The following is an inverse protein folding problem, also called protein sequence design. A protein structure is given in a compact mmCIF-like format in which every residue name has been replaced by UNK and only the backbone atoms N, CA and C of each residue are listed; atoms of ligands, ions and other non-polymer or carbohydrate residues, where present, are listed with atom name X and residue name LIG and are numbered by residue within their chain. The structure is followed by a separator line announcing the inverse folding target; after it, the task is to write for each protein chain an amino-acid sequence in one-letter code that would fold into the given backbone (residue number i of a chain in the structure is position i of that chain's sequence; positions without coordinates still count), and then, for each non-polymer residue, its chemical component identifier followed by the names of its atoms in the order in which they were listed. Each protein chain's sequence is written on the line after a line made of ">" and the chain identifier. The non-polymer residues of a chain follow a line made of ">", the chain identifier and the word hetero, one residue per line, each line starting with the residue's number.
data_IF_539167904520
#
_entry.id   IF_539167904520
#
_cell.length_a   1.000
_cell.length_b   1.000
_cell.length_c   1.000
_cell.angle_alpha   90.00
_cell.angle_beta   90.00
_cell.angle_gamma   90.00
#
_symmetry.space_group_name_H-M   'P 1'
#
loop_
_entity.id
_entity.type
_entity.pdbx_description
1 polymer ?
#
# COMPACT_ATOMS: atom_id res chain seq x y z
N UNK A 1 43.93 26.89 54.46
CA UNK A 1 43.96 27.64 53.35
C UNK A 1 44.25 26.94 52.47
N UNK A 2 43.52 27.66 51.13
CA UNK A 2 42.72 27.53 50.14
C UNK A 2 41.91 25.91 49.81
N UNK A 3 41.05 25.66 48.89
CA UNK A 3 40.12 26.07 48.27
C UNK A 3 39.11 24.99 47.78
N UNK A 4 37.41 24.92 48.12
CA UNK A 4 36.66 24.97 47.17
C UNK A 4 37.09 24.99 45.75
N UNK A 5 36.09 24.05 44.82
CA UNK A 5 35.16 23.98 43.53
C UNK A 5 35.69 23.25 42.67
N UNK A 6 34.84 22.04 42.60
CA UNK A 6 34.48 21.22 41.59
C UNK A 6 33.71 20.95 41.30
N UNK A 7 32.17 21.17 40.86
CA UNK A 7 31.64 21.33 39.97
C UNK A 7 30.82 20.12 39.45
N UNK A 8 29.71 19.83 39.88
CA UNK A 8 28.49 18.96 39.04
C UNK A 8 29.03 18.04 38.28
N UNK A 9 29.15 16.79 38.45
CA UNK A 9 29.06 15.83 36.77
C UNK A 9 28.03 14.61 37.58
N UNK A 10 26.85 15.06 37.56
CA UNK A 10 25.47 14.02 37.35
C UNK A 10 24.22 14.67 37.02
N UNK A 11 24.33 14.88 35.52
CA UNK A 11 22.80 15.38 35.00
C UNK A 11 22.94 15.85 33.41
N UNK A 12 22.27 14.80 33.70
CA UNK A 12 21.49 15.03 31.52
C UNK A 12 22.83 14.59 30.06
N UNK A 13 22.15 13.42 29.83
CA UNK A 13 20.49 13.35 29.14
C UNK A 13 20.30 11.45 29.23
N UNK A 14 18.93 11.19 30.19
CA UNK A 14 18.20 10.09 29.58
C UNK A 14 17.10 10.93 29.13
N UNK A 15 17.49 11.60 27.90
CA UNK A 15 16.23 12.25 26.93
C UNK A 15 16.49 11.78 25.50
N UNK A 16 16.62 10.36 25.24
CA UNK A 16 16.87 10.01 23.95
C UNK A 16 15.71 9.31 23.52
N UNK A 17 14.44 9.16 24.53
CA UNK A 17 13.63 7.81 24.38
C UNK A 17 12.36 8.07 23.91
N UNK A 18 11.90 9.13 23.04
CA UNK A 18 10.68 8.99 22.46
C UNK A 18 10.59 9.73 20.99
N UNK A 19 11.72 9.78 20.45
CA UNK A 19 11.76 10.06 19.03
C UNK A 19 12.11 9.13 18.18
N UNK A 20 12.35 7.65 18.25
CA UNK A 20 12.89 6.52 17.56
C UNK A 20 11.52 6.24 16.36
N UNK A 21 10.26 5.89 17.18
CA UNK A 21 9.45 5.22 16.62
C UNK A 21 8.80 6.02 14.99
N UNK A 22 8.35 6.89 15.63
CA UNK A 22 8.47 8.12 13.76
C UNK A 22 9.66 8.21 12.83
N UNK A 23 10.48 8.07 13.07
CA UNK A 23 12.08 7.75 12.38
C UNK A 23 12.30 6.75 11.80
N UNK A 24 12.10 5.79 12.61
CA UNK A 24 11.76 3.94 11.98
C UNK A 24 10.87 3.82 10.90
N UNK A 25 9.35 4.32 11.11
CA UNK A 25 8.35 4.19 10.27
C UNK A 25 8.56 4.84 8.70
N UNK A 26 9.21 6.01 8.56
CA UNK A 26 9.57 6.71 7.89
C UNK A 26 11.34 6.10 7.25
N UNK A 27 12.15 5.86 7.48
CA UNK A 27 13.20 5.03 6.94
C UNK A 27 12.70 3.25 6.02
N UNK A 28 11.53 2.41 7.15
CA UNK A 28 10.82 1.58 5.98
C UNK A 28 10.30 1.49 5.53
N UNK A 29 9.05 2.20 5.45
CA UNK A 29 8.02 2.92 4.00
C UNK A 29 8.52 2.98 3.11
N UNK A 30 8.33 2.57 2.04
CA UNK A 30 8.60 3.12 0.62
C UNK A 30 8.37 4.67 0.47
N UNK A 31 8.44 5.70 -0.18
CA UNK A 31 8.49 6.70 -0.48
C UNK A 31 7.58 6.85 -1.61
N UNK A 32 6.28 7.39 -1.15
CA UNK A 32 5.45 7.45 -1.99
C UNK A 32 5.13 7.61 -3.37
N UNK A 33 4.69 7.18 -4.49
CA UNK A 33 4.77 6.58 -5.88
C UNK A 33 4.05 8.07 -6.13
N UNK A 34 4.62 8.64 -7.43
CA UNK A 34 4.18 9.77 -8.02
C UNK A 34 3.10 9.49 -8.42
N UNK A 35 2.19 10.69 -8.47
CA UNK A 35 0.84 10.31 -8.95
C UNK A 35 0.27 10.46 -10.37
N UNK A 36 -0.17 9.32 -10.82
CA UNK A 36 -0.69 8.64 -12.08
C UNK A 36 -1.85 9.96 -12.63
N UNK A 37 -2.72 9.51 -13.44
CA UNK A 37 -3.30 10.20 -14.23
C UNK A 37 -4.71 9.64 -14.08
N UNK A 38 -4.55 8.79 -13.15
CA UNK A 38 -6.11 8.27 -12.42
C UNK A 38 -6.39 8.95 -11.66
N UNK A 39 -5.68 9.93 -10.73
CA UNK A 39 -6.43 10.86 -10.27
C UNK A 39 -6.35 11.90 -10.85
N UNK A 40 -7.47 12.18 -11.14
CA UNK A 40 -7.89 13.29 -12.52
C UNK A 40 -7.26 14.95 -12.28
N UNK A 41 -6.45 15.36 -11.03
CA UNK A 41 -5.51 16.24 -11.06
C UNK A 41 -6.85 17.53 -10.19
N UNK A 42 -8.20 17.36 -10.10
CA UNK A 42 -8.40 18.24 -9.74
C UNK A 42 -8.71 18.40 -8.16
N UNK A 43 -7.63 17.49 -7.17
CA UNK A 43 -7.70 17.49 -5.86
C UNK A 43 -6.43 17.50 -5.93
N UNK A 44 -6.01 18.11 -4.18
CA UNK A 44 -4.80 17.93 -3.84
C UNK A 44 -4.90 17.13 -2.67
N UNK A 45 -3.67 15.51 -3.37
CA UNK A 45 -3.79 14.42 -2.05
C UNK A 45 -2.69 15.61 -1.05
N UNK A 46 -3.16 15.28 0.57
CA UNK A 46 -2.06 15.64 1.47
C UNK A 46 -1.33 13.98 1.76
N UNK A 47 0.09 14.12 2.20
CA UNK A 47 1.03 13.39 2.32
C UNK A 47 0.45 13.44 4.33
N UNK A 48 0.76 11.96 4.34
CA UNK A 48 -0.27 11.47 5.77
C UNK A 48 0.94 11.35 7.20
N UNK A 49 0.90 11.96 8.37
CA UNK A 49 2.34 10.85 8.85
C UNK A 49 2.21 9.40 8.37
N UNK A 50 4.23 9.03 9.09
CA UNK A 50 3.96 7.63 8.52
C UNK A 50 3.29 6.11 9.19
N UNK A 51 3.20 6.64 10.09
CA UNK A 51 2.02 5.79 10.91
C UNK A 51 0.79 5.83 10.65
N UNK A 52 -0.01 6.62 9.65
CA UNK A 52 -1.40 6.75 9.13
C UNK A 52 -1.19 5.28 7.51
N UNK A 53 -2.14 4.72 7.74
CA UNK A 53 -2.72 3.45 6.84
C UNK A 53 -2.08 3.99 5.23
N UNK A 54 -2.65 5.59 5.10
CA UNK A 54 -1.93 5.34 3.47
C UNK A 54 -1.17 6.64 3.40
N UNK A 55 -0.23 6.51 3.08
CA UNK A 55 0.61 7.79 2.54
C UNK A 55 0.17 9.01 2.17
N UNK A 56 -0.71 9.05 1.33
CA UNK A 56 -1.19 10.22 0.61
C UNK A 56 -3.22 9.67 0.74
N UNK A 57 -3.51 11.34 1.15
CA UNK A 57 -5.32 11.37 1.30
C UNK A 57 -5.68 12.37 1.02
N UNK A 58 -6.68 12.53 0.02
CA UNK A 58 -7.54 13.98 0.36
C UNK A 58 -9.31 13.76 0.24
N UNK A 59 -9.95 14.10 1.00
CA UNK A 59 -11.06 14.38 1.48
C UNK A 59 -11.78 15.33 1.02
N UNK A 60 -13.18 15.15 0.57
CA UNK A 60 -13.94 16.34 0.14
C UNK A 60 -14.39 16.85 1.45
N UNK A 61 -14.08 18.32 1.98
CA UNK A 61 -14.18 19.13 3.34
C UNK A 61 -16.09 19.14 3.30
N UNK A 62 -17.02 19.37 2.36
CA UNK A 62 -18.23 18.90 2.07
C UNK A 62 -19.25 18.37 2.28
N UNK A 63 -18.40 16.93 2.05
CA UNK A 63 -18.46 15.81 1.75
C UNK A 63 -18.80 14.82 3.61
N UNK A 64 -19.85 14.55 3.78
CA UNK A 64 -19.53 13.54 5.16
C UNK A 64 -19.86 11.76 5.25
N UNK A 65 -18.76 11.24 4.91
CA UNK A 65 -18.61 9.69 4.29
C UNK A 65 -19.71 8.96 5.35
N UNK A 66 -20.14 9.30 5.90
CA UNK A 66 -20.72 8.12 7.12
C UNK A 66 -22.46 8.22 6.64
N UNK A 67 -22.80 9.41 5.57
CA UNK A 67 -23.98 9.14 5.32
C UNK A 67 -24.41 7.93 4.09
N UNK A 68 -23.15 7.78 3.65
CA UNK A 68 -23.00 6.58 2.50
C UNK A 68 -23.34 5.09 3.26
N UNK A 69 -23.97 4.08 3.03
CA UNK A 69 -24.47 2.72 3.46
C UNK A 69 -24.41 1.84 2.60
N UNK A 70 -24.03 2.40 1.30
CA UNK A 70 -23.84 0.96 0.22
C UNK A 70 -22.36 1.27 -0.59
N UNK A 71 -21.86 0.52 -1.21
CA UNK A 71 -20.79 0.35 -1.91
C UNK A 71 -20.73 -0.38 -2.79
N UNK A 72 -20.65 0.10 -4.22
CA UNK A 72 -19.82 -0.72 -4.98
C UNK A 72 -18.41 -0.71 -5.39
N UNK A 73 -17.43 -2.48 -5.63
CA UNK A 73 -16.34 -1.67 -5.67
C UNK A 73 -16.22 -2.06 -7.35
N UNK A 74 -15.71 -1.48 -8.06
CA UNK A 74 -15.14 -1.59 -8.99
C UNK A 74 -14.44 -2.66 -9.53
N UNK A 75 -13.94 -3.00 -10.81
CA UNK A 75 -12.83 -3.49 -11.27
C UNK A 75 -11.83 -2.44 -11.20
N UNK A 76 -10.30 -3.66 -10.39
CA UNK A 76 -8.77 -2.60 -10.41
C UNK A 76 -8.71 -2.72 -11.61
N UNK A 77 -8.15 -1.04 -12.06
CA UNK A 77 -7.51 -1.17 -13.10
C UNK A 77 -6.36 -1.15 -13.42
N UNK A 78 -5.44 -1.83 -14.28
CA UNK A 78 -3.95 -1.37 -14.89
C UNK A 78 -3.70 -0.46 -15.64
N UNK A 79 -4.31 0.41 -16.14
CA UNK A 79 -4.02 1.35 -17.70
C UNK A 79 -3.67 2.14 -17.13
N UNK A 80 -3.20 2.36 -15.60
CA UNK A 80 -2.23 3.32 -15.52
C UNK A 80 -1.08 3.15 -14.58
N UNK A 81 -0.90 1.45 -14.73
CA UNK A 81 0.49 1.08 -14.36
C UNK A 81 1.44 1.69 -14.93
N UNK A 82 2.75 2.33 -14.37
CA UNK A 82 3.66 3.11 -14.38
C UNK A 82 4.74 2.14 -15.34
N UNK A 83 5.14 2.70 -16.17
CA UNK A 83 6.60 2.15 -16.47
C UNK A 83 7.85 1.80 -15.96
N UNK A 84 8.39 0.87 -15.57
CA UNK A 84 8.99 0.08 -14.40
C UNK A 84 10.55 -0.01 -15.28
N UNK A 85 11.86 0.55 -14.91
CA UNK A 85 13.19 0.07 -15.38
C UNK A 85 13.11 -1.46 -15.51
N UNK A 86 12.77 -1.74 -14.42
CA UNK A 86 12.62 -3.76 -14.62
C UNK A 86 11.87 -3.81 -15.57
N UNK A 87 10.81 -3.75 -16.21
CA UNK A 87 10.18 -4.51 -16.97
C UNK A 87 10.88 -4.17 -18.26
N UNK A 88 11.37 -2.89 -18.71
CA UNK A 88 12.03 -2.67 -20.00
C UNK A 88 13.24 -3.33 -20.09
N UNK A 89 13.66 -4.08 -19.00
CA UNK A 89 15.07 -5.41 -18.95
C UNK A 89 14.47 -6.83 -19.34
N UNK A 90 12.99 -6.98 -19.14
CA UNK A 90 11.85 -8.15 -19.52
C UNK A 90 12.34 -8.02 -21.20
N UNK A 91 12.86 -7.40 -22.02
CA UNK A 91 13.37 -7.41 -23.53
C UNK A 91 12.19 -8.44 -24.58
N UNK A 92 12.16 -9.54 -23.86
CA UNK A 92 11.64 -10.82 -24.63
C UNK A 92 10.23 -10.55 -24.54
N UNK A 93 9.78 -10.92 -25.83
CA UNK A 93 8.22 -10.58 -25.70
C UNK A 93 7.52 -11.50 -25.29
N UNK A 94 8.08 -12.56 -24.80
CA UNK A 94 7.58 -13.64 -23.73
C UNK A 94 6.92 -13.01 -22.65
N UNK A 95 7.93 -12.52 -21.58
CA UNK A 95 8.07 -12.29 -20.45
C UNK A 95 7.35 -11.13 -20.37
N UNK A 96 7.34 -10.34 -21.10
CA UNK A 96 6.78 -9.03 -21.09
C UNK A 96 5.14 -9.28 -21.03
N UNK A 97 4.77 -10.18 -21.72
CA UNK A 97 3.07 -11.10 -21.98
C UNK A 97 2.69 -11.30 -20.36
N UNK A 98 3.70 -12.53 -19.80
CA UNK A 98 3.79 -12.67 -18.78
C UNK A 98 3.52 -12.05 -17.71
N UNK A 99 4.60 -10.66 -17.63
CA UNK A 99 4.08 -9.76 -16.57
C UNK A 99 3.15 -8.88 -16.71
N UNK A 100 2.40 -8.02 -17.84
CA UNK A 100 1.15 -7.97 -18.12
C UNK A 100 0.35 -8.95 -17.44
N UNK A 101 0.22 -10.08 -17.74
CA UNK A 101 -0.97 -11.05 -17.47
C UNK A 101 -0.98 -11.20 -15.61
N UNK A 102 0.27 -11.09 -15.27
CA UNK A 102 0.70 -10.92 -13.84
C UNK A 102 -0.21 -9.70 -13.06
N UNK A 103 0.10 -8.62 -13.68
CA UNK A 103 -0.55 -7.32 -13.62
C UNK A 103 -2.06 -7.74 -12.87
N UNK A 104 -2.66 -8.41 -14.08
CA UNK A 104 -3.86 -8.05 -14.15
C UNK A 104 -4.61 -9.35 -12.93
N UNK A 105 -3.88 -10.43 -12.65
CA UNK A 105 -4.15 -11.61 -11.47
C UNK A 105 -4.14 -10.05 -10.18
N UNK A 106 -3.07 -9.74 -9.99
CA UNK A 106 -2.88 -9.18 -9.32
C UNK A 106 -3.87 -7.87 -8.83
N UNK A 107 -4.18 -7.33 -10.16
CA UNK A 107 -5.11 -6.31 -10.04
C UNK A 107 -6.99 -6.97 -9.70
N UNK A 108 -7.07 -8.26 -9.84
CA UNK A 108 -7.80 -9.31 -9.99
C UNK A 108 -8.01 -9.11 -7.99
N UNK A 109 -6.88 -10.29 -7.74
CA UNK A 109 -6.86 -10.39 -6.63
C UNK A 109 -7.33 -9.28 -5.44
N UNK A 110 -6.33 -8.06 -5.77
CA UNK A 110 -7.18 -6.41 -5.50
C UNK A 110 -8.96 -6.29 -5.13
N UNK A 111 -9.16 -6.56 -6.02
CA UNK A 111 -10.49 -6.08 -6.28
C UNK A 111 -11.59 -6.97 -5.50
N UNK A 112 -11.05 -8.23 -5.47
CA UNK A 112 -11.46 -9.29 -4.65
C UNK A 112 -11.39 -9.06 -2.78
N UNK A 113 -10.07 -8.76 -2.97
CA UNK A 113 -9.19 -8.25 -1.13
C UNK A 113 -10.18 -7.26 -0.88
N UNK A 114 -10.41 -5.79 -1.17
CA UNK A 114 -11.17 -5.04 -1.14
C UNK A 114 -12.79 -5.36 -1.00
N UNK A 115 -13.16 -6.33 -1.73
CA UNK A 115 -14.58 -6.42 -1.77
C UNK A 115 -14.58 -7.64 -0.40
N UNK A 116 -14.04 -8.70 -0.50
CA UNK A 116 -13.89 -9.52 0.55
C UNK A 116 -14.26 -8.50 2.33
N UNK A 117 -12.63 -7.39 1.77
CA UNK A 117 -12.75 -6.89 3.13
C UNK A 117 -14.42 -6.06 3.78
N UNK A 118 -15.01 -5.67 3.09
CA UNK A 118 -16.14 -4.71 3.19
C UNK A 118 -17.21 -6.01 3.38
N UNK A 119 -17.37 -6.88 2.58
CA UNK A 119 -18.46 -8.07 2.60
C UNK A 119 -18.09 -8.99 4.10
N UNK A 120 -17.15 -9.01 4.67
CA UNK A 120 -16.76 -9.59 5.93
C UNK A 120 -16.20 -8.97 6.91
N UNK A 121 -16.52 -7.32 7.08
CA UNK A 121 -16.48 -6.26 7.91
C UNK A 121 -17.68 -6.41 8.81
N UNK A 122 -17.28 -6.81 10.49
CA UNK A 122 -18.03 -7.18 11.30
C UNK A 122 -19.00 -6.11 12.01
N UNK A 123 -18.74 -4.78 11.78
CA UNK A 123 -19.02 -4.22 12.28
C UNK A 123 -20.33 -3.24 11.07
N UNK A 124 -20.62 -4.39 9.46
CA UNK A 124 -21.22 -4.01 8.99
C UNK A 124 -22.03 -2.98 8.15
N UNK A 125 -21.19 -2.08 8.17
CA UNK A 125 -20.68 -0.42 7.50
C UNK A 125 -21.60 -0.23 6.32
N UNK A 126 -20.93 -1.02 5.43
CA UNK A 126 -21.30 -0.73 4.25
C UNK A 126 -22.74 -2.45 4.12
N UNK A 127 -22.96 -2.07 2.91
CA UNK A 127 -24.10 -3.02 2.21
C UNK A 127 -23.41 -3.14 0.60
N UNK A 128 -22.74 -4.07 0.18
CA UNK A 128 -22.04 -4.10 -1.30
C UNK A 128 -23.51 -3.99 -2.41
N UNK A 129 -22.99 -3.79 -3.41
CA UNK A 129 -24.32 -3.51 -4.01
C UNK A 129 -23.46 -3.32 -5.39
N UNK A 130 -24.62 -3.71 -6.76
CA UNK A 130 -24.25 -4.19 -8.19
C UNK A 130 -24.43 -2.66 -9.18
N UNK A 131 -25.11 -1.73 -8.66
CA UNK A 131 -25.50 -0.81 -8.88
C UNK A 131 -26.04 0.38 -8.49
N UNK A 132 -25.60 1.93 -9.15
CA UNK A 132 -25.31 3.07 -8.57
C UNK A 132 -26.64 3.34 -7.99
N UNK A 133 -26.76 4.24 -7.05
CA UNK A 133 -28.03 5.10 -6.45
C UNK A 133 -27.60 5.72 -5.07
N UNK A 134 -28.87 5.98 -4.21
CA UNK A 134 -29.06 6.84 -2.96
C UNK A 134 -27.76 6.46 -1.90
N UNK A 135 -27.23 7.11 -1.79
CA UNK A 135 -26.17 6.80 -0.49
C UNK A 135 -25.47 5.66 -0.86
N UNK A 136 -24.78 5.71 -1.87
CA UNK A 136 -23.97 4.74 -2.80
C UNK A 136 -22.65 5.47 -2.94
N UNK A 137 -21.41 4.38 -2.47
CA UNK A 137 -20.20 4.95 -2.97
C UNK A 137 -19.91 4.40 -4.42
N UNK A 138 -19.18 4.44 -5.13
CA UNK A 138 -18.07 4.00 -5.95
C UNK A 138 -16.61 3.77 -5.66
N UNK A 139 -15.94 2.70 -4.92
CA UNK A 139 -14.63 2.31 -5.08
C UNK A 139 -14.08 2.23 -6.65
N UNK A 140 -12.82 3.02 -7.13
CA UNK A 140 -12.71 2.84 -8.20
C UNK A 140 -11.27 3.09 -7.61
N UNK A 141 -10.50 1.66 -7.75
CA UNK A 141 -9.35 1.49 -7.49
C UNK A 141 -7.58 1.51 -8.62
N UNK A 142 -6.80 1.83 -8.95
CA UNK A 142 -5.59 1.58 -9.87
C UNK A 142 -4.58 0.78 -9.36
N UNK A 143 -4.32 -0.23 -10.06
CA UNK A 143 -2.44 -0.70 -9.50
C UNK A 143 -2.12 0.48 -10.38
N UNK A 144 -1.44 0.62 -9.86
CA UNK A 144 0.10 1.67 -10.50
C UNK A 144 1.12 1.71 -10.55
N UNK A 145 1.81 0.48 -9.54
CA UNK A 145 2.93 0.24 -9.75
C UNK A 145 3.21 -1.43 -9.15
N UNK A 146 3.90 -1.98 -10.02
CA UNK A 146 3.74 -3.78 -9.49
C UNK A 146 5.55 -4.07 -10.13
N UNK A 147 6.58 -4.29 -9.12
CA UNK A 147 7.75 -4.62 -8.83
C UNK A 147 7.80 -5.91 -8.16
N UNK A 148 8.25 -6.84 -8.65
CA UNK A 148 8.74 -8.04 -8.04
C UNK A 148 10.11 -7.91 -7.33
N UNK A 149 10.14 -8.54 -6.26
CA UNK A 149 11.32 -8.89 -5.64
C UNK A 149 12.29 -10.02 -5.95
N UNK A 150 13.35 -9.70 -5.49
CA UNK A 150 14.75 -10.57 -5.54
C UNK A 150 14.59 -11.99 -4.93
N UNK A 151 13.74 -11.98 -3.94
CA UNK A 151 13.98 -13.44 -2.79
C UNK A 151 12.80 -13.85 -3.43
N UNK A 152 11.18 -13.65 -4.37
CA UNK A 152 10.87 -14.29 -4.62
C UNK A 152 11.13 -15.01 -6.30
N UNK A 153 11.69 -14.20 -7.23
CA UNK A 153 12.41 -14.46 -7.88
C UNK A 153 13.29 -15.73 -8.13
N UNK A 154 14.26 -15.92 -7.38
CA UNK A 154 15.00 -16.92 -6.53
C UNK A 154 14.65 -18.06 -6.21
N UNK A 155 13.31 -18.48 -5.85
CA UNK A 155 11.95 -19.43 -6.17
C UNK A 155 11.58 -19.76 -7.30
N UNK A 156 11.33 -18.79 -8.06
CA UNK A 156 10.49 -19.76 -9.79
C UNK A 156 11.65 -20.08 -10.18
N UNK A 157 12.78 -19.87 -9.85
CA UNK A 157 14.17 -20.69 -10.83
C UNK A 157 13.61 -21.97 -10.84
N UNK A 158 13.47 -22.18 -9.65
CA UNK A 158 13.27 -24.08 -9.61
C UNK A 158 11.60 -24.55 -10.30
N UNK A 159 10.56 -24.08 -10.54
CA UNK A 159 9.62 -24.10 -10.72
C UNK A 159 9.12 -23.67 -12.17
N UNK A 160 9.51 -23.01 -13.04
CA UNK A 160 9.14 -22.40 -14.73
C UNK A 160 10.58 -21.58 -15.25
N UNK A 161 10.57 -22.15 -16.28
CA UNK A 161 12.05 -22.02 -17.72
C UNK A 161 12.01 -20.65 -17.51
N UNK A 162 12.33 -19.79 -16.03
CA UNK A 162 12.93 -18.14 -16.60
C UNK A 162 14.64 -18.63 -16.22
N UNK A 163 14.73 -18.58 -17.30
CA UNK A 163 16.99 -18.68 -17.16
C UNK A 163 17.02 -17.40 -17.28
N UNK A 164 17.66 -17.31 -15.85
CA UNK A 164 18.19 -15.53 -15.99
C UNK A 164 20.03 -16.07 -15.51
N UNK A 165 20.50 -15.47 -17.02
CA UNK A 165 21.92 -15.42 -17.14
C UNK A 165 22.08 -14.01 -17.13
N UNK A 166 23.60 -13.70 -16.76
CA UNK A 166 24.24 -13.77 -15.11
C UNK A 166 24.12 -12.49 -14.34
N UNK A 167 24.16 -12.87 -12.93
CA UNK A 167 24.30 -12.19 -12.02
C UNK A 167 24.22 -10.73 -11.80
N UNK A 168 23.62 -9.44 -12.90
CA UNK A 168 24.08 -8.47 -13.17
C UNK A 168 22.29 -8.22 -13.09
N UNK A 169 21.64 -9.11 -13.38
CA UNK A 169 19.89 -9.40 -13.16
C UNK A 169 19.68 -9.12 -11.52
N UNK A 170 20.43 -9.82 -11.25
CA UNK A 170 19.73 -10.12 -9.76
C UNK A 170 20.45 -8.97 -8.57
N UNK A 171 21.12 -7.84 -9.74
CA UNK A 171 21.80 -6.93 -8.61
C UNK A 171 20.47 -5.91 -8.56
N UNK A 172 19.16 -5.52 -9.31
CA UNK A 172 18.40 -4.58 -9.55
C UNK A 172 17.31 -4.64 -8.58
N UNK A 173 16.85 -5.76 -8.56
CA UNK A 173 15.54 -5.80 -7.58
C UNK A 173 15.49 -6.16 -5.94
N UNK A 174 16.72 -4.72 -5.40
CA UNK A 174 16.85 -5.12 -4.12
C UNK A 174 15.78 -5.57 -2.90
N UNK A 175 14.65 -4.89 -3.61
CA UNK A 175 13.27 -5.25 -2.93
C UNK A 175 12.42 -4.55 -3.96
N UNK A 176 11.64 -5.78 -4.22
CA UNK A 176 9.92 -5.67 -4.91
C UNK A 176 9.30 -3.87 -4.31
N UNK A 177 8.12 -3.61 -5.43
CA UNK A 177 7.72 -2.73 -4.53
C UNK A 177 6.11 -2.74 -5.45
N UNK A 178 5.19 -2.06 -4.60
CA UNK A 178 3.63 -2.08 -5.39
C UNK A 178 3.66 -0.76 -4.50
N UNK A 179 2.37 0.06 -5.55
CA UNK A 179 1.35 0.97 -5.12
C UNK A 179 0.51 0.78 -5.69
N UNK A 180 -0.98 1.59 -5.41
CA UNK A 180 -2.00 1.92 -6.08
C UNK A 180 -2.64 2.99 -5.59
N UNK A 181 -3.39 3.63 -6.42
CA UNK A 181 -4.36 4.55 -6.07
C UNK A 181 -6.04 4.62 -6.26
N UNK A 182 -6.85 5.23 -4.71
CA UNK A 182 -8.10 4.92 -4.77
C UNK A 182 -8.96 5.99 -4.74
N UNK A 183 -9.85 6.06 -5.59
CA UNK A 183 -10.71 7.00 -5.43
C UNK A 183 -12.42 6.56 -5.07
N UNK A 184 -12.74 7.72 -4.48
CA UNK A 184 -14.58 7.21 -3.95
C UNK A 184 -15.49 8.37 -4.93
N UNK A 185 -16.60 7.52 -5.42
CA UNK A 185 -17.39 8.64 -5.92
C UNK A 185 -18.71 8.65 -5.22
N UNK A 186 -18.87 9.60 -5.07
CA UNK A 186 -20.93 9.29 -5.66
C UNK A 186 -21.45 8.48 -6.29
N UNK A 187 -22.12 7.66 -6.31
CA UNK A 187 -22.45 6.83 -7.86
C UNK A 187 -23.03 7.28 -8.51
N UNK A 188 -24.29 8.78 -8.01
CA UNK A 188 -25.33 9.22 -8.17
C UNK A 188 -24.76 10.30 -9.70
N UNK A 189 -23.50 11.10 -8.85
CA UNK A 189 -23.15 12.15 -9.02
C UNK A 189 -21.72 12.22 -10.01
N UNK A 190 -21.12 11.02 -9.46
CA UNK A 190 -19.51 10.98 -10.00
C UNK A 190 -18.94 11.71 -9.40
N UNK A 191 -18.74 12.46 -8.01
CA UNK A 191 -18.27 13.32 -7.57
C UNK A 191 -17.20 12.95 -6.96
N UNK A 192 -16.26 13.11 -6.87
CA UNK A 192 -14.97 12.53 -6.14
C UNK A 192 -15.23 12.75 -4.77
N UNK A 193 -15.49 12.33 -3.28
CA UNK A 193 -15.68 12.35 -2.35
C UNK A 193 -14.33 12.43 -1.24
N UNK A 194 -13.56 11.23 -1.70
CA UNK A 194 -12.08 10.79 -1.08
C UNK A 194 -11.40 10.19 -2.21
N UNK A 195 -10.16 10.28 -1.72
CA UNK A 195 -8.82 10.01 -2.72
C UNK A 195 -7.86 9.03 -1.85
N UNK A 196 -7.07 8.33 -2.01
CA UNK A 196 -6.07 7.51 -1.12
C UNK A 196 -5.15 7.19 -2.33
N UNK A 197 -3.77 7.28 -1.74
CA UNK A 197 -2.63 6.47 -2.72
C UNK A 197 -1.51 6.05 -1.45
N UNK A 198 -1.09 4.58 -2.07
CA UNK A 198 -0.12 4.19 -1.19
C UNK A 198 0.81 3.80 -2.04
N UNK A 199 2.41 3.62 -1.70
CA UNK A 199 3.41 2.78 -2.16
C UNK A 199 3.66 2.21 -0.87
N UNK A 200 4.20 0.55 -1.25
CA UNK A 200 4.83 -0.04 -0.27
C UNK A 200 6.39 -0.55 -0.90
N UNK A 201 6.74 -0.92 -0.15
CA UNK A 201 8.40 -1.94 -0.59
C UNK A 201 8.55 -2.87 0.46
N UNK A 202 9.42 -3.75 -0.29
CA UNK A 202 9.58 -5.31 0.35
C UNK A 202 10.88 -4.77 1.33
N UNK A 203 11.32 -5.09 1.99
CA UNK A 203 11.95 -5.37 2.94
C UNK A 203 12.77 -6.39 2.97
N UNK A 204 13.99 -6.69 2.95
CA UNK A 204 14.71 -8.03 2.59
C UNK A 204 13.96 -9.18 3.26
N UNK A 205 13.13 -10.10 2.69
CA UNK A 205 12.86 -11.15 3.22
C UNK A 205 13.16 -11.76 4.37
N UNK A 206 12.43 -11.36 5.78
CA UNK A 206 13.25 -12.22 7.03
C UNK A 206 12.21 -13.64 7.18
N UNK A 207 11.33 -13.93 6.40
CA UNK A 207 10.15 -14.58 6.28
C UNK A 207 10.05 -15.33 5.51
N UNK A 208 10.76 -16.93 5.23
CA UNK A 208 10.21 -17.51 4.29
C UNK A 208 9.16 -18.61 4.35
N UNK A 209 8.00 -18.29 3.75
CA UNK A 209 7.14 -19.37 3.84
C UNK A 209 6.84 -20.06 2.33
N UNK A 210 7.17 -21.10 2.72
CA UNK A 210 6.85 -22.31 1.70
C UNK A 210 5.79 -21.96 1.05
N UNK A 211 5.63 -21.58 -0.54
CA UNK A 211 4.78 -21.54 -1.08
C UNK A 211 4.10 -19.83 -1.58
N UNK A 212 4.74 -18.71 -1.33
CA UNK A 212 4.80 -17.23 -1.61
C UNK A 212 5.80 -17.64 -2.80
N UNK A 213 4.76 -16.98 -4.11
CA UNK A 213 4.63 -16.81 -5.33
C UNK A 213 5.75 -15.46 -5.27
N UNK A 214 5.58 -14.92 -7.19
CA UNK A 214 6.80 -14.23 -7.56
C UNK A 214 5.92 -12.52 -6.52
N UNK A 215 4.82 -12.21 -6.21
CA UNK A 215 4.16 -11.54 -6.08
C UNK A 215 3.22 -11.59 -4.12
N UNK A 216 3.89 -12.35 -3.83
CA UNK A 216 2.93 -12.67 -2.30
C UNK A 216 3.32 -11.21 -1.41
N UNK A 217 4.71 -10.73 -1.65
CA UNK A 217 4.32 -9.01 -1.06
C UNK A 217 3.24 -8.39 -1.60
N UNK A 218 3.20 -8.15 -2.78
CA UNK A 218 1.76 -7.39 -3.54
C UNK A 218 0.25 -8.26 -2.86
N UNK A 219 0.33 -9.00 -2.63
CA UNK A 219 -0.75 -9.65 -2.38
C UNK A 219 -1.11 -9.44 -0.35
N UNK A 220 0.16 -9.30 0.43
CA UNK A 220 0.22 -9.03 1.25
C UNK A 220 0.23 -7.36 1.74
N UNK A 221 0.41 -6.34 0.83
CA UNK A 221 0.24 -5.27 0.75
C UNK A 221 -1.21 -4.65 0.73
N UNK A 222 -1.68 -5.86 -0.64
CA UNK A 222 -3.31 -5.79 -1.23
C UNK A 222 -4.15 -5.65 0.67
N UNK A 223 -4.14 -7.21 1.32
CA UNK A 223 -5.19 -7.65 2.03
C UNK A 223 -4.85 -6.49 3.30
N UNK A 224 -3.95 -5.98 3.48
CA UNK A 224 -3.22 -4.89 4.51
C UNK A 224 -3.96 -3.28 4.06
N UNK A 225 -4.14 -3.15 2.84
CA UNK A 225 -4.59 -1.96 2.21
C UNK A 225 -5.67 -1.92 2.01
N UNK A 226 -6.77 -2.74 2.35
CA UNK A 226 -8.22 -3.57 2.02
C UNK A 226 -8.75 -3.75 3.64
N UNK A 227 -8.56 -3.88 4.43
CA UNK A 227 -8.55 -3.74 5.74
C UNK A 227 -8.24 -2.74 6.60
N UNK A 228 -7.30 -2.14 5.92
CA UNK A 228 -7.00 -0.37 6.32
C UNK A 228 -8.04 0.64 5.70
N UNK A 229 -8.31 0.48 5.25
CA UNK A 229 -9.64 0.68 4.03
C UNK A 229 -10.97 0.50 4.90
N UNK A 230 -11.19 -0.55 5.40
CA UNK A 230 -12.67 -0.67 6.34
C UNK A 230 -12.31 -0.10 7.52
N UNK A 231 -11.17 -0.12 8.13
CA UNK A 231 -10.86 1.10 9.55
C UNK A 231 -11.20 2.26 9.18
N UNK A 232 -10.68 2.79 8.47
CA UNK A 232 -10.66 4.18 7.36
C UNK A 232 -12.37 4.57 7.43
N UNK A 233 -12.89 4.02 6.59
CA UNK A 233 -14.26 3.81 6.31
C UNK A 233 -15.34 4.01 7.96
N UNK A 234 -14.84 2.97 8.62
CA UNK A 234 -15.31 2.85 9.80
C UNK A 234 -15.03 3.86 11.20
N UNK A 235 -14.14 4.73 10.99
CA UNK A 235 -13.27 5.40 11.86
C UNK A 235 -14.64 6.77 12.33
N UNK A 236 -14.44 7.04 13.28
CA UNK A 236 -14.84 8.52 13.77
C UNK A 236 -14.16 9.36 14.10
N UNK A 237 -12.71 8.96 14.12
CA UNK A 237 -11.74 10.00 14.53
C UNK A 237 -10.84 9.62 13.74
N UNK A 238 -10.29 9.97 12.08
CA UNK A 238 -9.54 9.86 11.65
C UNK A 238 -7.68 9.25 11.99
N UNK A 239 -7.46 10.57 13.26
CA UNK A 239 -6.33 10.99 13.98
C UNK A 239 -5.83 9.66 14.47
N UNK A 240 -6.80 8.63 15.06
CA UNK A 240 -6.86 7.74 16.15
C UNK A 240 -6.14 6.45 14.87
N UNK A 241 -6.44 6.55 13.56
CA UNK A 241 -6.08 5.27 13.08
C UNK A 241 -4.46 5.04 12.78
N UNK A 242 -3.77 4.04 12.96
CA UNK A 242 -2.35 3.88 12.58
C UNK A 242 -2.35 2.43 11.67
N UNK A 243 -1.03 2.53 11.26
CA UNK A 243 -0.80 1.44 10.07
C UNK A 243 -0.29 0.01 11.18
N UNK A 244 -0.31 -1.26 11.10
CA UNK A 244 0.37 -2.10 11.81
C UNK A 244 1.89 -1.93 11.46
N UNK A 245 3.37 -1.97 11.97
CA UNK A 245 4.54 -1.87 12.26
C UNK A 245 4.59 -2.57 10.71
N UNK A 246 5.80 -2.62 10.15
CA UNK A 246 5.93 -3.26 8.64
C UNK A 246 6.72 -4.33 8.77
N UNK A 247 7.15 -4.86 10.54
CA UNK A 247 7.10 -6.00 10.65
C UNK A 247 6.04 -6.82 11.69
N UNK A 248 5.44 -8.29 11.86
CA UNK A 248 5.22 -9.33 12.51
C UNK A 248 5.92 -10.54 12.82
N UNK A 249 6.77 -9.99 14.16
CA UNK A 249 7.09 -11.14 15.12
C UNK A 249 6.45 -12.18 15.51
N UNK A 250 6.43 -13.37 14.00
CA UNK A 250 5.61 -14.73 14.39
C UNK A 250 6.57 -15.15 15.56
N UNK A 251 6.28 -14.92 16.64
CA UNK A 251 6.73 -16.02 17.69
C UNK A 251 6.19 -17.58 17.70
N UNK A 252 6.99 -18.38 16.98
CA UNK A 252 6.44 -19.79 17.23
C UNK A 252 6.45 -20.56 18.45
#
# INVERSE_FOLDING_TARGET
>A
MYHRIFLHLLSIPLLLSVSGCSTMYDWLRADPAPQTSFLDGNFRMVEQSPDFPFRKMWIDKDTDLRKYKRIIVAPVTTGHLMDSAAWDKFDERSVAGELKDDSKDIAKYMELSFYNAISYDPRKRFMLVDKAGPGTLRLEIALVQLQPSKAELNYAENIIGIIVWPVSFLTIFNSGTTAFEGILRDSQTGKVVCAIADREKDEAAIFNIPGFTYYGNARYFTDRWSRQFVDFMNAKDYTKLKTDFPFKLIVF
#
